data_IF_655135251039
#
_entry.id   IF_655135251039
#
_cell.length_a   1.000
_cell.length_b   1.000
_cell.length_c   1.000
_cell.angle_alpha   90.00
_cell.angle_beta   90.00
_cell.angle_gamma   90.00
#
_symmetry.space_group_name_H-M   'P 1'
#
loop_
_entity.id
_entity.type
_entity.pdbx_description
1 polymer ?
#
# COMPACT_ATOMS: atom_id res chain seq x y z
N UNK A 1 -11.62 6.62 8.91
CA UNK A 1 -11.91 7.28 7.03
C UNK A 1 -11.26 8.45 7.12
N UNK A 2 -10.63 8.46 5.93
CA UNK A 2 -9.91 9.92 5.15
C UNK A 2 -10.00 10.01 3.46
N UNK A 3 -11.18 11.17 3.42
CA UNK A 3 -11.35 11.24 2.18
C UNK A 3 -9.68 12.30 1.68
N UNK A 4 -9.90 11.75 0.30
CA UNK A 4 -8.85 11.86 -0.55
C UNK A 4 -9.14 12.79 -1.66
N UNK A 5 -10.38 12.91 -1.86
CA UNK A 5 -10.89 13.34 -3.41
C UNK A 5 -11.86 12.84 -3.61
N UNK A 6 -12.85 13.97 -4.53
CA UNK A 6 -14.54 13.39 -4.31
C UNK A 6 -14.77 13.71 -6.26
N UNK A 7 -15.05 13.30 -6.67
CA UNK A 7 -15.14 12.94 -8.25
C UNK A 7 -17.07 13.18 -8.76
N UNK A 8 -16.93 14.46 -9.03
CA UNK A 8 -18.87 14.40 -9.20
C UNK A 8 -19.27 14.23 -10.86
N UNK A 9 -20.21 13.69 -11.32
CA UNK A 9 -20.97 13.55 -12.12
C UNK A 9 -22.50 13.91 -12.24
N UNK A 10 -22.99 13.91 -13.32
CA UNK A 10 -24.13 14.51 -13.31
C UNK A 10 -25.69 14.00 -12.24
N UNK A 11 -24.93 12.41 -12.11
CA UNK A 11 -26.15 11.57 -11.28
C UNK A 11 -25.63 10.63 -10.48
N UNK A 12 -24.42 10.97 -10.29
CA UNK A 12 -23.22 10.13 -9.28
C UNK A 12 -22.21 10.93 -8.64
N UNK A 13 -21.60 10.38 -7.31
CA UNK A 13 -20.77 10.68 -6.46
C UNK A 13 -19.75 9.61 -6.21
N UNK A 14 -17.86 10.09 -6.88
CA UNK A 14 -17.79 8.99 -6.83
C UNK A 14 -16.56 9.23 -5.81
N UNK A 15 -16.72 8.83 -4.26
CA UNK A 15 -15.64 9.42 -3.44
C UNK A 15 -14.22 8.36 -3.15
N UNK A 16 -13.17 8.80 -3.55
CA UNK A 16 -11.77 8.20 -2.97
C UNK A 16 -11.34 8.38 -1.57
N UNK A 17 -11.29 7.27 -0.61
CA UNK A 17 -11.29 7.64 0.43
C UNK A 17 -10.11 6.32 0.86
N UNK A 18 -9.59 6.65 2.08
CA UNK A 18 -8.32 6.19 2.77
C UNK A 18 -9.02 4.81 3.92
N UNK A 19 -9.37 3.53 4.39
CA UNK A 19 -9.99 3.24 5.65
C UNK A 19 -8.86 1.98 5.34
N UNK A 20 -8.45 1.79 6.78
CA UNK A 20 -7.35 0.88 7.14
C UNK A 20 -6.41 0.92 6.37
N UNK A 21 -5.59 1.94 6.02
CA UNK A 21 -4.26 1.83 5.19
C UNK A 21 -4.44 1.75 3.59
N UNK A 22 -5.71 1.02 3.47
CA UNK A 22 -5.90 1.01 2.10
C UNK A 22 -6.36 2.31 1.21
N UNK A 23 -6.49 2.75 -0.24
CA UNK A 23 -7.36 3.29 -0.88
C UNK A 23 -8.60 2.61 -1.14
N UNK A 24 -10.08 3.45 -1.03
CA UNK A 24 -11.02 2.76 -1.38
C UNK A 24 -12.05 3.63 -2.30
N UNK A 25 -12.44 2.85 -3.27
CA UNK A 25 -13.52 3.97 -3.87
C UNK A 25 -14.93 3.47 -3.81
N UNK A 26 -15.79 4.91 -2.99
CA UNK A 26 -17.30 4.61 -2.66
C UNK A 26 -18.18 5.51 -3.38
N UNK A 27 -18.92 5.05 -4.59
CA UNK A 27 -19.76 5.58 -5.56
C UNK A 27 -21.02 5.61 -4.90
N UNK A 28 -21.87 6.74 -4.79
CA UNK A 28 -23.05 7.54 -4.52
C UNK A 28 -24.06 7.60 -5.66
N UNK A 29 -25.35 6.91 -5.55
CA UNK A 29 -26.04 7.70 -6.72
C UNK A 29 -26.75 9.15 -5.56
N UNK A 30 -26.88 10.26 -6.78
CA UNK A 30 -27.27 11.67 -6.49
C UNK A 30 -28.78 11.56 -6.90
N UNK A 31 -30.08 12.39 -6.03
CA UNK A 31 -31.03 12.86 -6.14
C UNK A 31 -31.28 13.66 -7.73
N UNK A 32 -32.11 13.50 -7.76
CA UNK A 32 -32.81 14.69 -8.96
C UNK A 32 -32.71 15.89 -8.09
N UNK A 33 -32.28 17.04 -9.32
CA UNK A 33 -31.81 18.19 -7.96
C UNK A 33 -32.95 19.34 -8.09
N UNK A 34 -34.04 18.78 -6.98
CA UNK A 34 -35.08 19.40 -6.34
C UNK A 34 -34.82 19.76 -5.10
N UNK A 35 -34.06 19.43 -4.34
CA UNK A 35 -33.91 19.52 -2.91
C UNK A 35 -32.29 19.81 -3.03
N UNK A 36 -31.12 20.36 -1.89
CA UNK A 36 -30.07 19.91 -1.51
C UNK A 36 -29.70 18.66 -0.73
N UNK A 37 -28.53 18.38 -1.45
CA UNK A 37 -28.11 17.11 -0.67
C UNK A 37 -27.85 17.11 0.33
N UNK A 38 -28.80 16.38 1.68
CA UNK A 38 -27.96 16.89 2.91
C UNK A 38 -27.57 15.54 3.33
N UNK A 39 -27.80 14.29 3.11
CA UNK A 39 -26.69 13.00 3.35
C UNK A 39 -26.70 12.65 2.09
N UNK A 40 -25.38 11.42 2.39
CA UNK A 40 -25.28 10.49 1.12
C UNK A 40 -25.58 8.77 1.78
N UNK A 41 -26.47 8.00 1.14
CA UNK A 41 -27.20 7.11 1.32
C UNK A 41 -26.40 6.00 -0.03
N UNK A 42 -26.78 4.93 0.69
CA UNK A 42 -26.87 3.23 -0.48
C UNK A 42 -25.40 3.51 -1.35
N UNK A 43 -24.30 3.99 -0.88
CA UNK A 43 -22.83 3.82 -1.36
C UNK A 43 -22.52 2.83 -1.66
N UNK A 44 -22.04 2.49 -2.79
CA UNK A 44 -20.80 0.93 -3.44
C UNK A 44 -19.76 1.00 -3.32
N UNK A 45 -19.10 0.32 -2.43
CA UNK A 45 -17.43 0.16 -2.87
C UNK A 45 -17.36 -0.47 -3.89
N UNK A 46 -15.99 -0.24 -4.57
CA UNK A 46 -15.65 -0.69 -5.44
C UNK A 46 -14.79 -1.77 -4.79
N UNK A 47 -15.33 -2.99 -5.48
CA UNK A 47 -14.15 -4.38 -4.93
C UNK A 47 -13.37 -4.55 -5.63
N UNK A 48 -12.15 -4.98 -5.11
CA UNK A 48 -10.85 -5.40 -5.76
C UNK A 48 -10.36 -6.75 -5.28
N UNK A 49 -9.02 -7.28 -6.42
CA UNK A 49 -8.75 -8.55 -6.04
C UNK A 49 -8.01 -8.81 -5.12
N UNK A 50 -7.13 -8.27 -5.21
CA UNK A 50 -5.93 -7.99 -3.92
C UNK A 50 -6.14 -7.82 -3.11
N UNK A 51 -5.69 -8.42 -1.25
CA UNK A 51 -5.58 -8.05 -0.34
C UNK A 51 -5.01 -6.99 0.04
N UNK A 52 -4.17 -6.16 -0.50
CA UNK A 52 -3.18 -5.23 -0.25
C UNK A 52 -2.97 -4.54 -1.99
N UNK A 53 -3.25 -3.31 -2.29
CA UNK A 53 -3.62 -2.80 -3.52
C UNK A 53 -3.52 -0.95 -3.94
N UNK A 54 -3.19 -0.74 -4.75
CA UNK A 54 -3.38 0.70 -4.82
C UNK A 54 -4.54 0.61 -5.97
N UNK A 55 -4.95 1.99 -5.96
CA UNK A 55 -6.26 2.81 -7.01
C UNK A 55 -6.34 4.01 -6.83
N UNK A 56 -6.25 5.10 -8.16
CA UNK A 56 -6.17 5.91 -8.90
C UNK A 56 -7.23 6.27 -9.35
N UNK A 57 -8.24 7.20 -9.63
CA UNK A 57 -8.94 7.87 -10.12
C UNK A 57 -8.92 8.59 -11.33
N UNK A 58 -9.41 8.05 -12.61
CA UNK A 58 -8.50 8.83 -13.85
C UNK A 58 -9.99 9.44 -14.11
N UNK A 59 -9.71 10.32 -15.20
CA UNK A 59 -10.61 11.42 -15.98
C UNK A 59 -11.53 10.82 -16.42
N UNK A 60 -12.84 10.80 -15.88
CA UNK A 60 -13.68 10.51 -16.53
C UNK A 60 -14.85 11.55 -16.67
N UNK A 61 -16.14 11.48 -18.38
CA UNK A 61 -16.89 12.47 -18.71
C UNK A 61 -17.57 12.96 -17.53
N UNK A 62 -18.18 13.64 -17.11
CA UNK A 62 -19.10 14.68 -16.20
C UNK A 62 -19.83 13.99 -16.49
N UNK A 63 -21.12 13.65 -18.26
CA UNK A 63 -22.66 13.16 -17.99
C UNK A 63 -22.20 11.69 -18.10
N UNK A 64 -21.10 10.46 -17.94
CA UNK A 64 -20.81 9.66 -18.01
C UNK A 64 -21.11 8.77 -16.65
N UNK A 65 -21.97 7.61 -16.98
CA UNK A 65 -22.24 6.38 -15.48
C UNK A 65 -20.74 5.42 -15.64
N UNK A 66 -20.01 5.43 -16.69
CA UNK A 66 -18.59 5.24 -16.01
C UNK A 66 -17.66 5.48 -15.56
N UNK A 67 -17.14 5.47 -14.61
CA UNK A 67 -15.77 5.60 -13.52
C UNK A 67 -14.63 5.13 -14.26
N UNK A 68 -13.94 5.87 -14.43
CA UNK A 68 -12.73 5.08 -15.03
C UNK A 68 -11.18 5.56 -13.67
N UNK A 69 -10.80 4.45 -13.12
CA UNK A 69 -9.18 4.52 -12.57
C UNK A 69 -8.66 3.41 -13.17
N UNK A 70 -7.36 3.37 -12.13
CA UNK A 70 -5.86 2.86 -12.30
C UNK A 70 -6.07 1.73 -11.28
N UNK A 71 -5.88 0.76 -11.40
CA UNK A 71 -5.48 -0.63 -10.47
C UNK A 71 -4.33 -1.38 -10.47
N UNK A 72 -3.72 -1.31 -9.18
CA UNK A 72 -2.22 -2.15 -9.44
C UNK A 72 -2.56 -2.71 -8.09
N UNK A 73 -1.30 -3.86 -7.63
CA UNK A 73 -1.34 -4.21 -6.20
C UNK A 73 0.45 -4.92 -6.75
N UNK A 74 1.03 -5.27 -5.31
CA UNK A 74 2.58 -5.88 -5.84
C UNK A 74 2.73 -6.96 -6.43
N UNK A 75 1.63 -7.36 -7.10
CA UNK A 75 1.91 -8.58 -8.25
C UNK A 75 0.68 -8.45 -9.44
N UNK A 76 -0.14 -7.13 -9.30
CA UNK A 76 -1.34 -6.81 -10.10
C UNK A 76 -0.16 -5.85 -11.37
N UNK A 77 0.31 -6.17 -12.17
CA UNK A 77 0.77 -4.89 -13.08
C UNK A 77 -0.54 -3.58 -13.23
N UNK A 78 -0.06 -2.48 -13.36
CA UNK A 78 -0.91 -1.49 -13.59
C UNK A 78 -1.57 -1.64 -14.56
N UNK A 79 -3.24 -1.03 -14.26
CA UNK A 79 -4.22 -2.23 -14.91
C UNK A 79 -5.49 -0.72 -14.83
N UNK A 80 -6.08 -0.44 -16.39
CA UNK A 80 -7.42 0.42 -16.09
C UNK A 80 -8.30 -0.21 -16.39
N UNK A 81 -9.47 0.27 -15.59
CA UNK A 81 -10.77 -0.49 -15.58
C UNK A 81 -11.76 0.84 -15.65
N UNK A 82 -12.77 0.47 -16.48
CA UNK A 82 -14.31 0.99 -16.24
C UNK A 82 -14.75 0.40 -15.78
N UNK A 83 -15.47 1.15 -14.56
CA UNK A 83 -16.64 0.69 -13.48
C UNK A 83 -18.20 1.51 -14.32
N UNK A 84 -18.98 0.35 -14.42
CA UNK A 84 -20.19 1.51 -14.76
C UNK A 84 -21.21 1.34 -13.04
N UNK A 85 -21.10 2.43 -12.53
CA UNK A 85 -21.37 2.92 -11.60
C UNK A 85 -23.18 2.83 -11.10
N UNK A 86 -23.91 2.03 -12.07
CA UNK A 86 -25.58 1.77 -12.22
C UNK A 86 -25.15 0.60 -11.60
N UNK A 87 -24.50 -0.47 -11.90
CA UNK A 87 -24.66 -1.89 -12.38
C UNK A 87 -23.59 -2.39 -11.65
N UNK A 88 -22.88 -1.68 -11.09
CA UNK A 88 -21.81 -2.12 -10.17
C UNK A 88 -20.39 -2.74 -10.51
N UNK A 89 -20.16 -2.96 -11.75
CA UNK A 89 -19.10 -4.00 -12.91
C UNK A 89 -18.09 -3.37 -13.33
N UNK A 90 -16.77 -3.89 -13.25
CA UNK A 90 -16.03 -3.51 -13.63
C UNK A 90 -15.63 -4.51 -15.12
N UNK A 91 -15.20 -3.36 -15.61
CA UNK A 91 -14.56 -3.82 -17.34
C UNK A 91 -12.93 -3.69 -17.04
N UNK A 92 -12.28 -4.55 -17.41
CA UNK A 92 -10.56 -4.53 -17.90
C UNK A 92 -10.89 -3.36 -19.50
N UNK A 93 -9.71 -2.42 -19.39
CA UNK A 93 -9.47 -1.62 -20.23
C UNK A 93 -7.67 -2.12 -21.13
N UNK A 94 -7.48 -1.82 -20.07
CA UNK A 94 -5.79 -2.04 -20.48
C UNK A 94 -4.82 -2.56 -19.24
N UNK A 95 -3.92 -3.63 -19.65
CA UNK A 95 -2.93 -3.94 -18.44
C UNK A 95 -1.96 -3.87 -18.88
N UNK A 96 -0.91 -3.14 -18.11
CA UNK A 96 0.41 -2.99 -18.71
C UNK A 96 0.90 -4.01 -18.70
N UNK A 97 1.72 -4.58 -19.86
CA UNK A 97 2.67 -5.86 -20.38
C UNK A 97 3.60 -5.69 -19.63
N UNK A 98 3.92 -6.93 -19.00
CA UNK A 98 5.21 -6.81 -18.09
C UNK A 98 5.76 -8.65 -19.19
N UNK A 99 7.22 -7.92 -19.61
CA UNK A 99 8.11 -8.70 -20.61
C UNK A 99 8.75 -10.18 -19.93
N UNK A 100 9.24 -11.32 -20.48
CA UNK A 100 10.19 -11.94 -20.04
C UNK A 100 9.14 -13.03 -19.19
N UNK A 101 8.43 -13.45 -19.56
CA UNK A 101 7.39 -14.43 -19.10
C UNK A 101 6.55 -14.58 -17.75
N UNK A 102 6.33 -13.00 -17.12
CA UNK A 102 5.94 -12.70 -16.37
C UNK A 102 4.31 -13.29 -15.95
N UNK A 103 4.59 -13.89 -14.53
CA UNK A 103 2.67 -14.46 -14.40
C UNK A 103 2.66 -14.30 -12.88
N UNK A 104 1.32 -13.31 -12.95
CA UNK A 104 1.25 -12.89 -11.59
C UNK A 104 0.51 -13.77 -10.71
N UNK A 105 0.09 -15.07 -11.13
CA UNK A 105 -0.52 -15.93 -10.15
C UNK A 105 0.95 -16.90 -9.87
N UNK A 106 2.04 -16.31 -10.00
CA UNK A 106 2.88 -16.95 -9.36
C UNK A 106 4.06 -16.42 -7.86
N UNK A 107 2.96 -15.02 -8.02
CA UNK A 107 3.54 -14.28 -6.46
C UNK A 107 2.19 -14.33 -5.60
N UNK A 108 2.30 -14.28 -4.54
CA UNK A 108 1.53 -14.18 -3.21
C UNK A 108 1.47 -12.86 -2.40
N UNK A 109 0.31 -11.96 -2.54
CA UNK A 109 0.49 -10.88 -1.31
C UNK A 109 -0.36 -11.10 -0.31
N UNK A 110 0.20 -11.01 0.75
CA UNK A 110 -0.24 -10.87 1.80
C UNK A 110 -0.27 -9.27 2.81
N UNK A 111 -1.22 -9.19 3.62
CA UNK A 111 -1.64 -8.23 4.74
C UNK A 111 -1.06 -9.02 6.12
N UNK A 112 -0.54 -7.65 6.91
CA UNK A 112 -0.19 -8.27 8.61
C UNK A 112 0.07 -6.83 9.17
N UNK A 113 0.01 -7.26 10.16
CA UNK A 113 -0.07 -5.77 11.12
C UNK A 113 1.20 -6.43 12.40
N UNK A 114 1.82 -5.46 12.70
CA UNK A 114 2.74 -5.46 13.85
C UNK A 114 2.55 -4.43 15.25
N UNK A 115 2.38 -4.53 15.78
CA UNK A 115 1.80 -4.39 17.48
C UNK A 115 2.92 -3.07 17.56
N UNK A 116 3.25 -1.92 17.14
CA UNK A 116 4.78 -1.13 18.21
C UNK A 116 4.49 -0.86 20.07
N UNK A 117 5.19 -0.49 20.13
CA UNK A 117 5.67 -0.31 21.80
C UNK A 117 4.34 0.09 22.44
N UNK A 118 4.00 1.12 21.72
CA UNK A 118 2.32 1.69 22.78
C UNK A 118 1.62 1.28 22.22
N UNK A 119 0.68 -0.41 21.47
CA UNK A 119 -0.09 -1.10 21.20
C UNK A 119 -0.71 -0.27 19.58
N UNK A 120 0.10 0.46 19.14
CA UNK A 120 -0.22 0.95 17.63
C UNK A 120 -0.27 -0.57 16.97
N UNK A 121 -1.37 -0.57 16.30
CA UNK A 121 -0.94 -1.95 14.46
C UNK A 121 -0.68 -0.97 13.90
N UNK A 122 0.54 -1.48 13.36
CA UNK A 122 1.26 -0.98 12.28
C UNK A 122 1.02 -1.73 11.09
N UNK A 123 0.45 -1.40 9.74
CA UNK A 123 0.34 -2.33 8.61
C UNK A 123 1.32 -2.75 7.86
N UNK A 124 1.25 -3.86 7.43
CA UNK A 124 2.85 -4.22 6.60
C UNK A 124 2.08 -5.34 5.35
N UNK A 125 2.37 -4.98 4.02
CA UNK A 125 2.49 -5.12 2.61
C UNK A 125 3.08 -6.00 2.13
N UNK A 126 3.56 -7.44 2.23
CA UNK A 126 4.07 -8.68 1.93
C UNK A 126 3.93 -9.24 0.60
N UNK A 127 5.13 -9.06 -0.51
CA UNK A 127 5.18 -9.67 -1.47
C UNK A 127 6.00 -11.13 -1.38
N UNK A 128 5.82 -12.07 -2.03
CA UNK A 128 6.59 -12.96 -2.44
C UNK A 128 6.46 -13.90 -3.79
N UNK A 129 7.51 -14.62 -4.45
CA UNK A 129 6.91 -15.76 -5.06
C UNK A 129 6.72 -17.39 -4.35
N UNK A 130 6.09 -18.10 -5.03
CA UNK A 130 5.17 -18.82 -3.82
C UNK A 130 5.85 -19.89 -4.16
N UNK A 131 6.23 -20.42 -5.48
CA UNK A 131 7.28 -21.86 -5.20
C UNK A 131 8.66 -21.55 -5.03
N UNK A 132 9.54 -20.57 -4.84
CA UNK A 132 10.60 -20.53 -4.17
C UNK A 132 11.20 -20.17 -2.05
N UNK A 133 9.52 -19.34 -2.11
CA UNK A 133 9.51 -19.07 -0.73
C UNK A 133 9.42 -20.08 0.43
N UNK A 134 10.09 -20.75 1.48
CA UNK A 134 9.53 -21.17 2.25
C UNK A 134 8.61 -21.12 3.76
N UNK A 135 8.86 -19.97 3.76
CA UNK A 135 8.09 -19.28 5.21
C UNK A 135 8.88 -19.83 6.44
N UNK A 136 9.55 -20.56 6.76
CA UNK A 136 10.45 -21.14 7.64
C UNK A 136 11.43 -20.32 8.53
N UNK A 137 11.79 -18.98 8.12
CA UNK A 137 12.50 -18.52 8.64
C UNK A 137 14.15 -18.24 7.60
N UNK A 138 14.14 -18.84 6.50
CA UNK A 138 15.64 -19.22 5.86
C UNK A 138 15.50 -18.13 4.77
N UNK A 139 14.40 -17.74 4.32
CA UNK A 139 14.20 -16.65 3.61
C UNK A 139 14.66 -15.21 3.31
N UNK A 140 15.32 -14.96 2.27
CA UNK A 140 15.71 -13.16 2.12
C UNK A 140 14.92 -12.19 2.34
N UNK A 141 14.89 -11.53 2.71
CA UNK A 141 13.96 -10.33 2.53
C UNK A 141 14.14 -8.76 2.32
N UNK A 142 13.58 -8.33 1.32
CA UNK A 142 14.09 -6.98 1.87
C UNK A 142 12.55 -5.70 2.06
N UNK A 143 12.65 -5.17 3.28
CA UNK A 143 11.84 -4.38 3.74
C UNK A 143 11.77 -2.93 3.95
N UNK A 144 11.03 -2.06 3.19
CA UNK A 144 10.81 -1.10 2.55
C UNK A 144 10.41 0.07 3.57
N UNK A 145 10.85 1.39 3.90
CA UNK A 145 10.11 2.00 4.03
C UNK A 145 10.32 4.08 4.18
N UNK A 146 9.25 4.55 4.32
CA UNK A 146 9.65 5.83 3.40
C UNK A 146 9.07 7.06 5.38
N UNK A 147 7.70 6.71 5.28
CA UNK A 147 7.40 7.68 6.79
C UNK A 147 7.40 8.72 6.91
N UNK A 148 7.38 9.77 6.13
CA UNK A 148 7.62 10.91 5.87
C UNK A 148 6.48 12.07 5.39
N UNK A 149 6.31 12.83 5.95
CA UNK A 149 5.35 14.18 4.81
C UNK A 149 3.77 13.42 4.56
N UNK A 150 3.30 12.94 5.08
CA UNK A 150 2.10 12.17 5.00
C UNK A 150 2.56 11.37 3.44
N UNK A 151 3.62 11.39 2.64
CA UNK A 151 3.19 10.23 1.50
C UNK A 151 3.04 8.99 2.04
N UNK A 152 1.89 8.37 1.72
CA UNK A 152 1.52 6.86 1.53
C UNK A 152 3.04 6.36 0.98
N UNK A 153 3.17 5.12 1.09
CA UNK A 153 4.01 3.92 0.11
C UNK A 153 2.86 3.02 -0.09
N UNK A 154 2.14 3.11 -1.36
CA UNK A 154 1.49 2.38 -1.72
C UNK A 154 1.39 1.33 -2.33
N UNK A 155 0.72 -0.40 -1.98
CA UNK A 155 1.58 -1.22 -2.30
C UNK A 155 1.19 -1.85 -4.07
N UNK A 156 1.78 -1.17 -5.24
CA UNK A 156 1.92 -1.06 -6.20
C UNK A 156 2.73 -1.81 -6.82
N UNK A 157 2.45 -2.07 -8.10
CA UNK A 157 3.57 -3.00 -8.71
C UNK A 157 4.74 -1.96 -9.17
N UNK A 158 5.78 -2.67 -9.26
CA UNK A 158 7.35 -2.57 -9.79
C UNK A 158 7.93 -3.48 -9.87
N UNK A 159 7.80 -3.64 -11.58
CA UNK A 159 8.57 -4.74 -12.67
C UNK A 159 10.29 -4.70 -11.80
N UNK A 160 11.09 -3.59 -11.42
CA UNK A 160 12.42 -3.59 -10.82
C UNK A 160 12.60 -4.55 -9.70
N UNK A 161 11.27 -4.71 -9.05
CA UNK A 161 11.22 -5.57 -8.01
C UNK A 161 11.00 -7.07 -8.15
N UNK A 162 10.97 -7.66 -9.51
CA UNK A 162 10.81 -8.56 -9.92
C UNK A 162 12.21 -9.70 -9.46
N UNK A 163 12.93 -8.72 -10.17
CA UNK A 163 14.42 -9.60 -10.20
C UNK A 163 15.03 -10.11 -8.42
N UNK A 164 14.28 -9.56 -7.59
CA UNK A 164 14.57 -9.73 -6.04
C UNK A 164 13.59 -11.00 -5.87
N UNK A 165 12.17 -10.79 -6.28
CA UNK A 165 10.92 -12.21 -6.01
C UNK A 165 11.84 -13.00 -6.92
N UNK A 166 12.03 -13.26 -7.69
CA UNK A 166 12.42 -14.47 -8.91
C UNK A 166 13.59 -14.95 -8.22
N UNK A 167 14.26 -14.58 -7.47
CA UNK A 167 15.50 -15.03 -6.76
C UNK A 167 15.22 -15.72 -5.27
N UNK A 168 13.90 -15.42 -4.87
CA UNK A 168 13.28 -15.95 -3.70
C UNK A 168 13.51 -14.79 -2.73
N UNK A 169 13.29 -13.71 -2.72
CA UNK A 169 13.36 -12.95 -1.62
C UNK A 169 11.93 -12.05 -1.45
N UNK A 170 11.17 -12.03 -0.33
CA UNK A 170 10.36 -11.96 0.53
C UNK A 170 10.54 -10.12 0.04
N UNK A 171 9.35 -9.36 -0.56
CA UNK A 171 9.56 -7.97 -0.72
C UNK A 171 8.29 -7.29 0.45
N UNK A 172 8.87 -6.41 1.74
CA UNK A 172 7.98 -5.71 2.50
C UNK A 172 7.59 -4.17 2.30
N UNK A 173 6.62 -3.89 2.61
CA UNK A 173 6.25 -2.44 2.85
C UNK A 173 5.94 -2.07 3.99
N UNK A 174 6.94 -1.94 5.45
CA UNK A 174 6.24 -1.09 6.49
C UNK A 174 5.09 0.06 6.27
N UNK A 175 4.02 0.58 6.57
CA UNK A 175 3.49 1.23 6.84
C UNK A 175 3.36 2.59 7.61
N UNK A 176 4.76 2.48 7.99
CA UNK A 176 4.91 3.19 9.74
C UNK A 176 4.59 4.56 9.74
N UNK A 177 4.44 5.07 11.10
CA UNK A 177 3.88 6.42 11.79
C UNK A 177 4.93 7.60 10.80
N UNK A 178 4.02 8.61 10.50
CA UNK A 178 4.51 9.75 9.32
C UNK A 178 4.19 9.89 8.29
N UNK A 179 3.64 8.49 7.17
CA UNK A 179 3.53 8.32 6.15
C UNK A 179 1.42 8.37 6.83
N UNK A 180 0.66 8.38 5.23
CA UNK A 180 -0.48 8.84 5.32
C UNK A 180 -1.86 8.03 5.33
N UNK A 181 -0.93 6.85 5.88
CA UNK A 181 -2.17 5.46 5.22
C UNK A 181 -2.69 5.33 6.15
N UNK A 182 -3.10 5.37 7.05
CA UNK A 182 -4.20 5.47 8.33
C UNK A 182 -5.08 6.97 8.40
N UNK A 183 -4.33 7.65 7.77
CA UNK A 183 -5.10 9.31 7.46
C UNK A 183 -4.00 10.20 8.48
N UNK A 184 -4.80 11.29 8.87
CA UNK A 184 -4.18 12.61 9.28
C UNK A 184 -2.90 12.45 10.28
N UNK A 185 -3.42 11.59 11.40
CA UNK A 185 -3.31 11.54 12.47
C UNK A 185 -2.39 9.99 12.42
N UNK A 186 -2.23 9.73 11.64
CA UNK A 186 -0.43 8.80 11.63
C UNK A 186 0.73 9.69 10.99
N UNK A 187 0.42 10.36 10.29
CA UNK A 187 1.63 11.40 9.88
C UNK A 187 2.01 12.43 10.90
N UNK A 188 0.71 12.96 12.15
CA UNK A 188 0.70 13.76 12.70
C UNK A 188 1.49 12.91 14.30
N UNK A 189 1.20 11.74 14.11
CA UNK A 189 2.08 10.75 15.15
C UNK A 189 3.98 10.35 14.69
N UNK A 190 3.91 10.57 13.86
CA UNK A 190 5.56 10.25 13.46
C UNK A 190 5.76 11.83 13.05
N UNK A 191 5.99 12.87 13.58
CA UNK A 191 6.44 14.55 13.44
C UNK A 191 6.89 14.74 14.09
N UNK A 192 7.82 16.03 14.09
CA UNK A 192 8.50 17.07 15.19
C UNK A 192 8.63 15.60 16.36
N UNK A 193 8.61 16.21 17.77
CA UNK A 193 9.01 15.68 19.10
C UNK A 193 8.40 13.93 18.94
N UNK A 194 7.27 13.28 18.07
CA UNK A 194 7.00 12.44 17.61
C UNK A 194 7.49 11.63 16.50
N UNK A 195 8.77 12.12 15.82
CA UNK A 195 9.24 11.47 14.97
C UNK A 195 9.71 10.13 15.20
N UNK A 196 10.12 10.02 16.52
CA UNK A 196 10.74 8.57 16.95
C UNK A 196 9.83 6.97 16.47
N UNK A 197 8.87 7.87 16.70
CA UNK A 197 7.89 6.88 16.57
C UNK A 197 8.15 5.97 14.58
N UNK A 198 8.17 6.66 13.92
CA UNK A 198 8.74 6.19 12.37
C UNK A 198 9.75 5.08 12.42
N UNK A 199 10.78 5.44 13.55
CA UNK A 199 12.08 4.48 13.47
C UNK A 199 11.63 3.07 14.35
N UNK A 200 10.78 3.98 15.48
CA UNK A 200 10.42 2.21 16.51
C UNK A 200 9.26 2.07 16.18
N UNK A 201 8.57 1.76 15.15
CA UNK A 201 7.12 1.38 13.82
C UNK A 201 8.00 0.23 13.26
N UNK A 202 8.94 0.89 12.31
CA UNK A 202 10.00 0.03 11.29
C UNK A 202 11.00 -1.32 11.92
N UNK A 203 11.24 -1.11 12.96
CA UNK A 203 11.64 -1.96 13.92
C UNK A 203 11.09 -2.94 14.37
N UNK A 204 9.68 -2.31 14.81
CA UNK A 204 8.63 -3.06 15.00
C UNK A 204 8.11 -4.39 13.88
N UNK A 205 7.94 -3.58 13.00
CA UNK A 205 7.77 -4.23 11.94
C UNK A 205 8.72 -5.40 11.49
N UNK A 206 10.00 -5.23 11.45
CA UNK A 206 11.34 -6.39 11.63
C UNK A 206 10.89 -7.02 12.53
N UNK A 207 10.80 -6.96 13.53
CA UNK A 207 10.68 -7.91 14.88
C UNK A 207 9.76 -8.79 14.24
N UNK A 208 8.40 -8.42 14.51
CA UNK A 208 7.40 -9.07 13.52
C UNK A 208 7.57 -10.47 12.71
N UNK A 209 8.16 -9.99 11.61
CA UNK A 209 8.39 -10.34 10.11
C UNK A 209 9.33 -11.77 10.89
N UNK A 210 10.28 -11.18 11.56
CA UNK A 210 11.38 -12.89 12.27
C UNK A 210 10.73 -13.54 12.72
N UNK A 211 9.87 -12.83 13.96
CA UNK A 211 8.99 -13.56 14.72
C UNK A 211 8.27 -14.93 13.91
N UNK A 212 7.42 -14.12 13.12
CA UNK A 212 6.88 -14.61 11.89
C UNK A 212 7.07 -16.00 11.48
N UNK A 213 8.53 -15.59 11.26
CA UNK A 213 9.09 -16.62 10.17
C UNK A 213 9.31 -15.98 8.97
N UNK A 214 9.11 -14.83 8.50
CA UNK A 214 9.31 -14.68 7.22
C UNK A 214 10.92 -14.67 6.47
N UNK A 215 11.86 -14.55 8.07
CA UNK A 215 12.84 -14.39 7.38
C UNK A 215 13.67 -14.69 8.61
N UNK A 216 14.88 -14.50 8.88
CA UNK A 216 16.03 -14.25 10.15
C UNK A 216 16.80 -12.83 9.88
N UNK A 217 17.62 -12.52 11.15
CA UNK A 217 18.05 -11.27 11.09
C UNK A 217 19.53 -11.38 10.03
N UNK A 218 20.07 -12.42 10.03
CA UNK A 218 21.12 -12.67 9.01
C UNK A 218 20.77 -12.41 7.48
N UNK A 219 19.18 -12.39 7.51
CA UNK A 219 19.03 -12.38 5.75
C UNK A 219 17.79 -11.56 5.65
N UNK A 220 17.46 -10.43 6.36
CA UNK A 220 16.96 -9.22 6.79
C UNK A 220 17.67 -8.01 6.01
N UNK A 221 17.35 -7.32 4.57
CA UNK A 221 17.74 -6.33 4.02
C UNK A 221 17.12 -5.27 4.61
N UNK A 222 17.15 -3.77 4.61
CA UNK A 222 16.88 -2.34 4.75
C UNK A 222 16.49 -1.87 3.74
N UNK A 223 15.73 -1.21 3.14
CA UNK A 223 15.79 0.03 2.17
C UNK A 223 15.18 1.34 2.40
N UNK A 224 15.63 2.51 2.07
CA UNK A 224 14.97 3.58 2.46
C UNK A 224 15.36 4.82 1.44
N UNK A 225 14.84 6.01 0.81
CA UNK A 225 15.15 6.95 -0.08
C UNK A 225 14.68 8.19 0.18
N UNK A 226 16.03 9.42 0.47
CA UNK A 226 15.19 10.69 0.64
C UNK A 226 15.39 10.67 2.30
N UNK A 227 13.77 10.95 2.78
CA UNK A 227 13.33 11.05 4.13
C UNK A 227 13.50 9.55 4.70
N UNK A 228 13.34 8.80 3.74
CA UNK A 228 13.25 7.00 4.34
C UNK A 228 15.26 6.84 4.25
N UNK A 229 16.10 7.15 3.61
CA UNK A 229 17.02 7.28 4.27
C UNK A 229 18.02 7.92 5.33
N UNK A 230 17.00 9.01 6.02
CA UNK A 230 16.90 9.42 7.42
C UNK A 230 16.40 8.06 8.17
N UNK A 231 15.47 7.30 7.74
CA UNK A 231 14.79 6.04 8.53
C UNK A 231 15.70 5.29 8.92
N UNK A 232 16.74 4.79 7.49
CA UNK A 232 17.92 3.84 7.32
C UNK A 232 18.89 4.38 7.96
N UNK A 233 19.35 5.44 8.57
CA UNK A 233 20.45 6.24 9.22
C UNK A 233 19.83 6.04 10.82
N UNK A 234 18.87 6.25 10.88
CA UNK A 234 18.23 6.16 12.66
C UNK A 234 17.97 4.62 13.07
N UNK A 235 17.39 3.61 12.20
CA UNK A 235 17.50 2.32 12.36
C UNK A 235 18.58 2.03 12.88
N UNK A 236 19.58 1.90 11.69
CA UNK A 236 20.58 1.08 11.51
C UNK A 236 21.77 1.78 13.11
N UNK A 237 21.24 2.56 13.73
CA UNK A 237 22.04 3.07 14.60
C UNK A 237 21.22 2.25 16.25
N UNK A 238 20.26 2.27 15.90
CA UNK A 238 19.21 2.17 17.18
C UNK A 238 19.03 0.22 17.84
N UNK A 239 19.28 0.10 16.21
CA UNK A 239 19.32 -1.54 16.44
C UNK A 239 20.07 -2.49 14.93
N UNK A 240 21.42 -1.99 14.85
CA UNK A 240 22.61 -2.72 13.94
C UNK A 240 22.20 -4.53 13.88
N UNK A 241 21.52 -5.36 14.56
CA UNK A 241 21.37 -6.35 15.56
C UNK A 241 20.77 -6.99 14.27
N UNK A 242 20.06 -5.91 13.78
CA UNK A 242 18.71 -6.56 13.22
C UNK A 242 18.57 -6.65 11.37
N UNK A 243 19.89 -6.54 11.23
CA UNK A 243 19.96 -5.86 9.65
C UNK A 243 21.26 -6.55 8.93
N UNK A 244 21.01 -7.55 7.78
CA UNK A 244 22.05 -7.72 7.47
C UNK A 244 22.61 -7.40 6.48
N UNK A 245 22.07 -6.15 5.67
CA UNK A 245 22.32 -5.21 4.46
C UNK A 245 21.38 -4.09 4.60
N UNK A 246 21.63 -2.79 4.49
CA UNK A 246 20.66 -1.75 4.20
C UNK A 246 21.36 -1.41 2.90
N UNK A 247 20.40 -0.47 2.43
CA UNK A 247 20.49 0.87 1.32
C UNK A 247 20.09 1.47 1.60
N UNK A 248 20.61 3.06 1.25
CA UNK A 248 20.26 4.05 1.82
C UNK A 248 20.52 4.77 0.68
N UNK A 249 19.20 5.09 0.01
CA UNK A 249 19.35 6.07 -1.51
C UNK A 249 19.22 7.87 -0.92
N UNK A 250 20.16 8.20 -1.28
CA UNK A 250 19.74 9.95 -0.94
C UNK A 250 20.00 10.62 -0.05
N UNK A 251 20.51 10.01 1.19
CA UNK A 251 20.03 9.76 2.59
C UNK A 251 20.33 10.67 3.31
#
# INVERSE_FOLDING_TARGET
VKIQYIKLFSDHLAVSEREEGLPKITVYHLPEVEEPLINLEGGKSVQFIDPVYSVDLSVSQFSSTILRFSYSSLRMPNSVYDYDMNTGESVLKKIETVLGGFDASNYVTKRKWATASDGTEIPISIVYQKNLVKLDGSDPMLLYGYGSYEICIDPDFEASRLSLLDRGFIFAIAHIRGGGEMGRQWYENGKFLKKKNTFTDFISCAEYLIEQKYCSKEKLCIEGRSAGGLLIGAVLNMRPDLWKAAVAGVP
#
